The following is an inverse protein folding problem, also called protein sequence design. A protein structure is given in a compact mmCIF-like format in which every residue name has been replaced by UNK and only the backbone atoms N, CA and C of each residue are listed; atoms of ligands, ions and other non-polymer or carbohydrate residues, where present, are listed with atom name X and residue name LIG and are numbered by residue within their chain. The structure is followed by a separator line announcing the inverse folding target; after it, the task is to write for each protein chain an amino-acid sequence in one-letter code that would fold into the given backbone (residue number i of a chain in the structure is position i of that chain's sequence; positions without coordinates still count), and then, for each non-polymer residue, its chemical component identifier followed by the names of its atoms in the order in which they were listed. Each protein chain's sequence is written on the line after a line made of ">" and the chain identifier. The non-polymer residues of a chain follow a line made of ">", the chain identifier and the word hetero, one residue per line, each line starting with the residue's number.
data_IF_876631902403
#
_entry.id   IF_876631902403
#
_cell.length_a   1.000
_cell.length_b   1.000
_cell.length_c   1.000
_cell.angle_alpha   90.00
_cell.angle_beta   90.00
_cell.angle_gamma   90.00
#
_symmetry.space_group_name_H-M   'P 1'
#
loop_
_entity.id
_entity.type
_entity.pdbx_description
1 polymer ?
#
# COMPACT_ATOMS: atom_id res chain seq x y z
N UNK A 1 11.34 2.81 -2.88
CA UNK A 1 10.08 3.77 -3.11
C UNK A 1 9.30 3.79 -2.03
N UNK A 2 8.82 5.38 -1.20
CA UNK A 2 8.44 5.79 -0.29
C UNK A 2 7.11 5.39 -1.14
N UNK A 3 6.12 4.85 0.17
CA UNK A 3 4.71 4.19 -0.21
C UNK A 3 4.49 5.05 1.31
N UNK A 4 3.03 6.06 1.12
CA UNK A 4 2.48 6.54 1.90
C UNK A 4 1.40 7.11 1.55
N UNK A 5 0.46 7.53 2.42
CA UNK A 5 -1.16 8.34 2.31
C UNK A 5 -1.16 9.61 1.36
N UNK A 6 -0.15 9.89 1.10
CA UNK A 6 -0.40 10.97 0.28
C UNK A 6 -0.26 10.51 -1.63
N UNK A 7 0.50 9.69 -1.81
CA UNK A 7 0.45 8.82 -3.10
C UNK A 7 -0.79 8.44 -3.99
N UNK A 8 -0.97 9.11 -4.85
CA UNK A 8 -2.34 8.25 -5.42
C UNK A 8 -2.49 7.30 -5.33
N UNK A 9 -3.41 6.67 -5.64
CA UNK A 9 -4.20 5.40 -5.59
C UNK A 9 -3.80 4.54 -6.77
N UNK A 10 -3.37 5.21 -7.80
CA UNK A 10 -3.38 4.90 -9.20
C UNK A 10 -1.46 4.18 -9.01
N UNK A 11 -0.88 4.80 -8.41
CA UNK A 11 0.70 4.44 -7.92
C UNK A 11 0.52 3.24 -7.10
N UNK A 12 -0.42 3.37 -6.01
CA UNK A 12 -0.50 1.91 -5.45
C UNK A 12 -1.06 1.39 -5.97
N UNK A 13 -2.18 0.80 -6.86
CA UNK A 13 -2.01 -0.36 -7.78
C UNK A 13 -1.49 -0.55 -9.29
N UNK A 14 0.10 0.17 -9.10
CA UNK A 14 0.91 -0.36 -9.75
C UNK A 14 2.10 -0.54 -9.31
N UNK A 15 1.99 -0.99 -7.84
CA UNK A 15 3.09 -1.43 -6.85
C UNK A 15 2.99 -3.36 -7.52
N UNK A 16 3.89 -4.12 -7.65
CA UNK A 16 3.89 -5.45 -7.56
C UNK A 16 4.95 -6.17 -6.52
N UNK A 17 4.48 -7.40 -6.68
CA UNK A 17 5.08 -8.37 -5.80
C UNK A 17 6.75 -8.74 -6.02
N UNK A 18 7.56 -8.09 -5.64
CA UNK A 18 9.44 -8.12 -5.83
C UNK A 18 9.60 -6.93 -5.67
N UNK A 19 8.67 -6.08 -5.84
CA UNK A 19 9.14 -4.91 -5.96
C UNK A 19 9.68 -3.91 -4.67
N UNK A 20 10.57 -3.40 -4.18
CA UNK A 20 11.21 -2.70 -2.72
C UNK A 20 9.86 -0.77 -2.43
N UNK A 21 9.64 -1.68 -1.30
CA UNK A 21 9.22 -0.32 -1.00
C UNK A 21 9.49 -0.08 0.84
N UNK A 22 8.75 1.10 0.82
CA UNK A 22 9.55 2.09 2.22
C UNK A 22 8.56 2.72 2.60
N UNK A 23 8.17 2.84 4.09
CA UNK A 23 7.31 3.66 4.25
C UNK A 23 8.13 4.43 5.71
N UNK A 24 7.41 5.31 6.30
CA UNK A 24 8.09 6.05 8.00
C UNK A 24 8.38 5.03 8.89
N UNK A 25 8.15 3.77 8.87
CA UNK A 25 7.86 2.88 9.84
C UNK A 25 8.66 1.27 9.16
N UNK A 26 8.59 1.25 8.31
CA UNK A 26 8.61 -0.23 7.71
C UNK A 26 9.29 -0.20 6.41
N UNK A 27 10.47 -0.72 5.84
CA UNK A 27 10.68 -1.34 4.38
C UNK A 27 11.32 -2.72 4.34
N UNK A 28 10.76 -2.66 2.84
CA UNK A 28 11.31 -4.50 2.17
C UNK A 28 10.55 -4.57 1.14
N UNK A 29 10.74 -5.70 0.58
CA UNK A 29 10.08 -6.12 -0.58
C UNK A 29 9.00 -7.14 -0.13
N UNK A 30 8.01 -6.33 -1.48
CA UNK A 30 6.75 -6.93 -1.27
C UNK A 30 6.46 -8.16 -1.95
N UNK A 31 6.12 -9.11 -0.73
CA UNK A 31 5.72 -10.24 -0.52
C UNK A 31 4.44 -10.96 -1.63
N UNK A 32 3.13 -9.70 -0.62
CA UNK A 32 1.97 -10.39 -0.66
C UNK A 32 1.34 -9.04 -0.82
N UNK A 33 0.28 -8.64 -1.93
CA UNK A 33 -0.57 -7.44 -1.46
C UNK A 33 -1.93 -7.53 -1.62
N UNK A 34 -2.96 -6.96 -0.71
CA UNK A 34 -4.16 -7.05 -0.56
C UNK A 34 -4.93 -6.21 -0.47
N UNK A 35 -5.86 -6.21 -1.27
CA UNK A 35 -6.32 -4.80 -1.56
C UNK A 35 -8.18 -5.12 -1.05
N UNK A 36 -8.37 -3.94 0.30
CA UNK A 36 -9.68 -4.26 0.65
C UNK A 36 -10.53 -2.77 0.24
N UNK A 37 -11.31 -3.17 -0.45
CA UNK A 37 -12.49 -1.81 -1.44
C UNK A 37 -13.74 -2.03 0.15
N UNK A 38 -14.27 -0.63 0.62
CA UNK A 38 -15.23 -0.35 1.19
C UNK A 38 -16.12 0.99 0.35
N UNK A 39 -17.15 0.89 0.88
CA UNK A 39 -17.95 1.87 0.35
C UNK A 39 -17.45 3.46 1.17
N UNK A 40 -16.21 2.85 2.37
CA UNK A 40 -16.07 5.03 2.75
C UNK A 40 -14.44 4.64 2.10
N UNK A 41 -13.78 3.76 2.00
CA UNK A 41 -12.29 3.52 1.47
C UNK A 41 -11.99 2.65 0.68
N UNK A 42 -10.68 2.75 0.41
CA UNK A 42 -9.43 1.80 0.03
C UNK A 42 -8.40 1.61 1.03
N UNK A 43 -8.36 0.31 1.23
CA UNK A 43 -7.04 -0.09 1.69
C UNK A 43 -6.36 -0.98 1.39
N UNK A 44 -4.79 -0.31 1.28
CA UNK A 44 -3.96 -1.57 0.87
C UNK A 44 -3.15 -2.06 1.91
N UNK A 45 -3.44 -3.47 1.95
CA UNK A 45 -2.31 -3.97 2.64
C UNK A 45 -0.89 -4.78 1.89
N UNK A 46 0.09 -4.24 1.99
CA UNK A 46 1.63 -4.64 1.19
C UNK A 46 2.23 -5.74 2.35
N UNK A 47 1.97 -6.41 2.42
CA UNK A 47 2.82 -7.88 3.28
C UNK A 47 4.48 -7.79 2.43
N UNK A 48 5.28 -7.53 3.42
CA UNK A 48 6.05 -7.32 3.30
C UNK A 48 7.32 -8.80 3.13
N UNK A 49 8.77 -9.12 3.02
CA UNK A 49 9.54 -10.74 2.83
C UNK A 49 9.66 -10.56 4.15
N UNK A 50 10.03 -9.49 5.11
CA UNK A 50 10.66 -9.42 6.41
C UNK A 50 9.74 -9.62 7.28
N UNK A 51 8.60 -10.14 7.28
CA UNK A 51 7.42 -9.91 7.88
C UNK A 51 6.72 -8.82 8.37
N UNK A 52 7.23 -7.83 8.01
CA UNK A 52 6.30 -6.65 8.33
C UNK A 52 5.31 -6.00 7.11
N UNK A 53 4.30 -5.21 7.62
CA UNK A 53 3.28 -5.41 6.81
C UNK A 53 3.48 -3.31 6.10
N UNK A 54 2.98 -3.11 5.57
CA UNK A 54 3.04 -1.70 5.47
C UNK A 54 0.89 -1.47 4.95
N UNK A 55 0.09 -0.97 5.44
CA UNK A 55 -0.94 -0.58 5.48
C UNK A 55 -1.32 0.90 5.20
N UNK A 56 -1.99 1.18 3.84
CA UNK A 56 -2.10 2.40 3.26
C UNK A 56 -3.96 2.51 3.53
N UNK A 57 -4.56 3.65 3.35
CA UNK A 57 -5.98 3.69 3.49
C UNK A 57 -5.78 4.84 2.87
N UNK A 58 -6.73 4.79 1.83
CA UNK A 58 -7.42 5.93 0.83
C UNK A 58 -8.93 6.06 1.12
N UNK A 59 -9.30 7.07 1.74
CA UNK A 59 -10.81 7.42 1.49
C UNK A 59 -11.09 7.84 0.10
N UNK A 60 -12.43 7.63 -0.16
CA UNK A 60 -12.75 7.88 -1.70
C UNK A 60 -13.04 9.22 -1.34
N UNK A 61 -12.21 9.83 -2.26
CA UNK A 61 -12.44 11.64 -2.63
C UNK A 61 -13.60 11.68 -2.82
N UNK A 62 -15.10 11.43 -2.88
CA UNK A 62 -15.91 12.29 -3.58
C UNK A 62 -15.84 13.80 -3.54
N UNK A 63 -15.58 14.15 -4.75
CA UNK A 63 -15.76 15.09 -5.69
C UNK A 63 -17.54 15.84 -5.74
#
# INVERSE_FOLDING_TARGET
>A
MIVNDDLPTSTLLELKLGQYIENADASGKIAKIEIQETDEFLQFLFGLDNQKQIVVRKLKQVC
#
